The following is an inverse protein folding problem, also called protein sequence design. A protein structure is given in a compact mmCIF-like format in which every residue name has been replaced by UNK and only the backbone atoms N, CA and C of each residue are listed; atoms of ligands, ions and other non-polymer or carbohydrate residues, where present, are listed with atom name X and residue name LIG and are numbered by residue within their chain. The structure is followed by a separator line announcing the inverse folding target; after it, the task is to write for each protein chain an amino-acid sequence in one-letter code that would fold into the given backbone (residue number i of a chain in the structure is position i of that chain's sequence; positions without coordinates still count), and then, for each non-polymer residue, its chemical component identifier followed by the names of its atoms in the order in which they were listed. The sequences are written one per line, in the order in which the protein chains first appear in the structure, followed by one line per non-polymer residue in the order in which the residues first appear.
data_IF_660642175983
#
_entry.id   IF_660642175983
#
_cell.length_a   1.000
_cell.length_b   1.000
_cell.length_c   1.000
_cell.angle_alpha   90.00
_cell.angle_beta   90.00
_cell.angle_gamma   90.00
#
_symmetry.space_group_name_H-M   'P 1'
#
loop_
_entity.id
_entity.type
_entity.pdbx_description
1 polymer ?
#
# COMPACT_ATOMS: atom_id res chain seq x y z
N UNK A 1 -13.99 0.20 -1.73
CA UNK A 1 -13.94 0.46 -0.33
C UNK A 1 -14.67 0.16 0.78
N UNK A 2 -14.40 -0.28 1.92
CA UNK A 2 -15.06 -0.44 2.99
C UNK A 2 -15.29 0.89 4.08
N UNK A 3 -15.84 1.09 4.16
CA UNK A 3 -16.20 2.85 4.85
C UNK A 3 -15.51 2.18 6.37
N UNK A 4 -15.17 3.42 7.05
CA UNK A 4 -14.51 3.36 8.44
C UNK A 4 -16.02 2.96 9.44
N UNK A 5 -15.99 2.15 10.45
CA UNK A 5 -17.07 2.09 11.14
C UNK A 5 -17.96 1.33 10.69
N UNK A 6 -18.11 1.00 9.42
CA UNK A 6 -18.69 -0.63 8.58
C UNK A 6 -18.70 -1.93 8.30
N UNK A 7 -19.21 -3.12 8.64
CA UNK A 7 -18.97 -4.10 8.68
C UNK A 7 -19.27 -5.02 7.47
N UNK A 8 -18.85 -5.77 6.46
CA UNK A 8 -18.51 -6.04 5.61
C UNK A 8 -18.99 -8.08 5.64
N UNK A 9 -19.92 -8.86 4.34
CA UNK A 9 -20.55 -10.20 4.57
C UNK A 9 -20.40 -10.11 3.37
N UNK A 10 -19.88 -11.46 2.99
CA UNK A 10 -19.69 -12.18 1.92
C UNK A 10 -21.08 -13.05 1.34
N UNK A 11 -20.92 -13.09 0.12
CA UNK A 11 -22.45 -13.71 -0.70
C UNK A 11 -23.23 -14.85 0.05
N UNK A 12 -22.39 -15.53 1.23
CA UNK A 12 -22.95 -16.87 1.95
C UNK A 12 -23.92 -16.56 2.65
N UNK A 13 -23.39 -15.23 3.34
CA UNK A 13 -23.71 -14.69 4.66
C UNK A 13 -25.20 -13.92 4.00
N UNK A 14 -25.04 -13.05 2.73
CA UNK A 14 -26.38 -12.63 2.05
C UNK A 14 -27.57 -13.65 2.14
N UNK A 15 -27.05 -14.65 1.71
CA UNK A 15 -27.83 -15.95 1.41
C UNK A 15 -28.52 -16.38 2.70
N UNK A 16 -27.61 -16.56 3.64
CA UNK A 16 -28.74 -16.76 4.93
C UNK A 16 -29.33 -15.41 5.64
N UNK A 17 -29.20 -14.28 5.34
CA UNK A 17 -30.26 -13.53 5.54
C UNK A 17 -31.24 -13.85 4.72
N UNK A 18 -31.87 -13.90 3.91
CA UNK A 18 -33.20 -14.66 3.51
C UNK A 18 -33.30 -15.88 3.48
N UNK A 19 -32.98 -16.56 4.41
CA UNK A 19 -33.06 -17.31 4.47
C UNK A 19 -33.02 -18.76 3.35
N UNK A 20 -31.69 -18.50 2.43
CA UNK A 20 -31.26 -19.25 1.21
C UNK A 20 -30.17 -19.93 1.62
N UNK A 21 -29.30 -20.75 1.10
CA UNK A 21 -28.52 -21.46 0.65
C UNK A 21 -27.96 -20.89 -0.42
N UNK A 22 -26.76 -21.28 -0.42
CA UNK A 22 -26.02 -20.86 -2.06
C UNK A 22 -26.15 -22.22 -3.36
N UNK A 23 -26.82 -23.44 -2.39
CA UNK A 23 -26.83 -24.18 -3.65
C UNK A 23 -28.32 -23.52 -4.04
N UNK A 24 -28.94 -22.98 -3.42
CA UNK A 24 -30.37 -22.21 -4.37
C UNK A 24 -30.30 -21.80 -5.25
N UNK A 25 -28.83 -20.68 -5.39
CA UNK A 25 -28.29 -20.01 -6.70
C UNK A 25 -27.67 -20.47 -7.76
N UNK A 26 -27.13 -21.88 -7.44
CA UNK A 26 -26.41 -22.35 -8.47
C UNK A 26 -26.56 -23.95 -8.91
N UNK A 27 -27.95 -24.14 -9.13
CA UNK A 27 -28.82 -25.22 -9.66
C UNK A 27 -29.45 -25.06 -11.10
N UNK A 28 -29.88 -26.52 -11.40
CA UNK A 28 -30.49 -26.19 -12.80
C UNK A 28 -31.84 -24.92 -12.92
N UNK A 29 -32.53 -25.16 -11.77
CA UNK A 29 -33.71 -23.74 -12.37
C UNK A 29 -33.54 -22.72 -10.66
N UNK A 30 -31.92 -22.42 -10.54
CA UNK A 30 -31.71 -21.14 -9.78
C UNK A 30 -32.21 -20.51 -9.55
N UNK A 31 -32.76 -19.64 -8.64
CA UNK A 31 -33.26 -18.57 -8.29
C UNK A 31 -32.39 -17.44 -8.73
N UNK A 32 -33.00 -16.54 -9.31
CA UNK A 32 -32.15 -15.09 -8.95
C UNK A 32 -31.65 -14.46 -7.72
N UNK A 33 -30.55 -14.69 -7.38
CA UNK A 33 -30.07 -14.03 -6.58
C UNK A 33 -30.43 -12.51 -5.93
N UNK A 34 -30.42 -12.51 -4.69
CA UNK A 34 -30.85 -10.92 -3.97
C UNK A 34 -29.75 -10.28 -5.05
N UNK A 35 -29.02 -10.16 -4.78
CA UNK A 35 -27.89 -9.35 -4.92
C UNK A 35 -27.97 -8.76 -6.68
N UNK A 36 -28.44 -9.60 -7.48
CA UNK A 36 -28.91 -9.45 -8.67
C UNK A 36 -29.47 -7.93 -8.93
N UNK A 37 -30.70 -8.07 -8.18
CA UNK A 37 -31.62 -7.30 -8.24
C UNK A 37 -31.46 -5.79 -8.25
N UNK A 38 -31.69 -5.02 -8.96
CA UNK A 38 -31.09 -3.70 -8.87
C UNK A 38 -31.51 -2.76 -7.84
N UNK A 39 -32.47 -3.16 -6.73
CA UNK A 39 -32.56 -2.30 -5.75
C UNK A 39 -31.46 -2.60 -4.74
N UNK A 40 -31.01 -3.75 -5.01
CA UNK A 40 -29.94 -4.42 -4.06
C UNK A 40 -28.69 -3.64 -3.29
N UNK A 41 -27.75 -3.35 -2.64
CA UNK A 41 -26.94 -2.33 -2.43
C UNK A 41 -25.42 -2.75 -3.20
N UNK A 42 -24.90 -1.94 -3.82
CA UNK A 42 -23.96 -2.32 -4.85
C UNK A 42 -22.87 -3.33 -3.74
N UNK A 43 -21.96 -4.52 -3.92
CA UNK A 43 -20.56 -4.88 -3.32
C UNK A 43 -19.77 -3.53 -2.92
N UNK A 44 -19.69 -3.48 -1.73
CA UNK A 44 -18.36 -2.35 -0.93
C UNK A 44 -17.29 -2.74 -1.81
N UNK A 45 -16.75 -3.32 -2.53
CA UNK A 45 -15.22 -3.37 -3.44
C UNK A 45 -15.40 -3.25 -4.84
N UNK A 46 -16.45 -3.12 -5.41
CA UNK A 46 -16.62 -3.00 -6.68
C UNK A 46 -15.73 -1.60 -7.49
N UNK A 47 -15.50 -2.49 -8.46
CA UNK A 47 -14.06 -1.76 -8.95
C UNK A 47 -14.22 0.09 -9.23
N UNK A 48 -13.75 0.97 -8.23
CA UNK A 48 -13.34 2.14 -8.91
C UNK A 48 -12.99 2.83 -10.04
N UNK A 49 -12.16 1.62 -11.18
CA UNK A 49 -11.44 2.24 -12.02
C UNK A 49 -12.45 2.29 -13.21
N UNK A 50 -13.58 1.37 -13.42
CA UNK A 50 -14.16 1.93 -14.28
C UNK A 50 -15.14 2.96 -14.57
N UNK A 51 -14.70 3.33 -15.63
CA UNK A 51 -15.45 4.59 -16.12
C UNK A 51 -17.16 4.59 -16.16
N UNK A 52 -17.47 3.76 -16.87
CA UNK A 52 -19.12 3.41 -17.05
C UNK A 52 -19.27 2.55 -16.02
N UNK A 53 -20.18 2.70 -14.49
CA UNK A 53 -20.95 2.53 -13.36
C UNK A 53 -21.46 0.68 -14.32
N UNK A 54 -21.71 0.94 -15.79
CA UNK A 54 -22.32 -0.64 -16.10
C UNK A 54 -21.21 -1.49 -16.32
N UNK A 55 -19.55 -1.42 -16.88
CA UNK A 55 -18.26 -2.02 -17.29
C UNK A 55 -17.71 -2.36 -15.65
N UNK A 56 -18.31 -2.04 -14.54
CA UNK A 56 -18.35 -2.02 -12.55
C UNK A 56 -18.07 -3.84 -12.99
N UNK A 57 -17.32 -4.20 -13.69
CA UNK A 57 -16.78 -5.93 -13.16
C UNK A 57 -17.06 -6.26 -11.59
N UNK A 58 -18.14 -7.04 -10.99
CA UNK A 58 -17.93 -7.27 -9.73
C UNK A 58 -16.76 -8.10 -9.31
N UNK A 59 -16.26 -8.07 -8.47
CA UNK A 59 -14.68 -8.42 -7.69
C UNK A 59 -14.89 -10.09 -7.85
N UNK A 60 -13.95 -10.52 -8.16
CA UNK A 60 -13.98 -12.29 -7.68
C UNK A 60 -14.70 -12.63 -6.79
N UNK A 61 -14.73 -11.88 -5.24
CA UNK A 61 -15.06 -12.38 -4.52
C UNK A 61 -15.63 -10.52 -3.80
N UNK A 62 -17.39 -10.32 -4.15
CA UNK A 62 -18.10 -9.38 -3.91
C UNK A 62 -18.04 -9.42 -2.07
N UNK A 63 -18.19 -8.52 -1.80
CA UNK A 63 -18.31 -7.82 -0.39
C UNK A 63 -19.41 -7.07 -0.19
N UNK A 64 -20.38 -7.46 0.99
CA UNK A 64 -21.76 -6.07 0.90
C UNK A 64 -21.15 -5.90 2.21
N UNK A 65 -22.03 -4.59 2.72
CA UNK A 65 -22.00 -3.61 3.40
C UNK A 65 -23.01 -4.44 4.27
N UNK A 66 -23.18 -5.32 5.73
CA UNK A 66 -23.73 -5.49 6.55
C UNK A 66 -25.50 -5.05 6.68
N UNK A 67 -25.18 -3.76 7.29
CA UNK A 67 -26.22 -2.75 7.38
C UNK A 67 -27.22 -2.59 6.48
N UNK A 68 -26.44 -2.39 5.19
CA UNK A 68 -27.31 -2.81 3.87
C UNK A 68 -28.22 -3.93 3.37
N UNK A 69 -26.97 -4.77 3.82
CA UNK A 69 -27.40 -6.20 3.16
C UNK A 69 -28.88 -6.37 4.28
N UNK A 70 -28.90 -6.47 5.47
CA UNK A 70 -29.56 -6.50 6.57
C UNK A 70 -30.96 -5.75 6.38
N UNK A 71 -30.99 -4.32 5.96
CA UNK A 71 -32.32 -3.75 6.00
C UNK A 71 -32.84 -3.74 4.41
N UNK A 72 -31.87 -4.49 3.29
CA UNK A 72 -32.96 -4.82 2.45
C UNK A 72 -33.54 -6.03 2.34
N UNK A 73 -32.65 -7.30 3.31
CA UNK A 73 -33.49 -8.61 3.54
C UNK A 73 -34.66 -8.17 4.47
N UNK A 74 -34.82 -7.58 5.38
CA UNK A 74 -35.87 -6.60 6.42
C UNK A 74 -36.77 -6.02 5.48
N UNK A 75 -36.69 -5.70 4.59
CA UNK A 75 -37.76 -4.55 3.46
C UNK A 75 -37.90 -3.37 4.18
N UNK A 76 -36.95 -3.02 4.62
CA UNK A 76 -36.58 -1.99 5.82
C UNK A 76 -35.69 -1.19 4.29
N UNK A 77 -36.05 0.27 4.49
CA UNK A 77 -34.96 1.77 4.09
C UNK A 77 -33.69 1.17 4.41
N UNK A 78 -32.65 1.27 3.07
CA UNK A 78 -31.10 1.07 2.88
C UNK A 78 -30.26 1.89 3.54
N UNK A 79 -30.03 2.14 4.43
CA UNK A 79 -29.33 3.01 5.06
C UNK A 79 -27.78 3.36 4.18
N UNK A 80 -27.84 4.87 4.11
CA UNK A 80 -26.85 5.37 3.64
C UNK A 80 -25.03 5.22 4.49
N UNK A 81 -24.24 5.04 3.08
CA UNK A 81 -23.27 4.95 3.30
C UNK A 81 -22.19 6.28 3.80
N UNK A 82 -21.80 6.23 4.87
CA UNK A 82 -20.64 7.23 5.00
C UNK A 82 -20.25 8.32 3.52
N UNK A 83 -20.28 9.30 3.60
CA UNK A 83 -19.88 9.62 2.22
C UNK A 83 -18.60 10.71 2.62
N UNK A 84 -18.21 10.77 3.94
CA UNK A 84 -16.80 11.54 3.96
C UNK A 84 -16.40 10.47 4.21
N UNK A 85 -15.00 10.68 3.56
CA UNK A 85 -13.82 9.85 3.24
C UNK A 85 -12.67 10.10 5.11
N UNK A 86 -12.62 9.17 5.47
CA UNK A 86 -11.95 8.82 6.92
C UNK A 86 -10.55 7.83 6.57
N UNK A 87 -9.24 8.57 6.93
CA UNK A 87 -8.08 7.90 7.32
C UNK A 87 -7.82 6.38 7.24
N UNK A 88 -8.83 5.95 8.38
CA UNK A 88 -8.76 4.76 8.66
C UNK A 88 -10.23 3.32 7.50
N UNK A 89 -10.04 4.67 6.31
CA UNK A 89 -11.15 3.27 5.38
C UNK A 89 -10.12 2.40 4.98
N UNK A 90 -10.96 1.55 4.73
CA UNK A 90 -10.05 0.32 3.91
C UNK A 90 -10.37 0.25 2.88
N UNK A 91 -9.34 0.43 2.14
CA UNK A 91 -9.31 0.35 0.38
C UNK A 91 -8.67 -0.84 0.00
N UNK A 92 -9.07 -1.57 -0.65
CA UNK A 92 -8.95 -2.80 -1.53
C UNK A 92 -7.53 -2.30 -2.81
N UNK A 93 -7.02 -3.51 -3.17
CA UNK A 93 -5.85 -3.15 -4.00
C UNK A 93 -6.72 -2.39 -4.73
N UNK A 94 -7.65 -2.50 -5.99
CA UNK A 94 -8.34 -1.34 -6.90
C UNK A 94 -8.50 -0.17 -6.06
N UNK A 95 -9.14 0.10 -5.30
CA UNK A 95 -9.44 1.49 -4.39
C UNK A 95 -7.75 2.09 -4.26
N UNK A 96 -7.20 1.08 -3.87
CA UNK A 96 -5.83 1.95 -3.10
C UNK A 96 -4.73 1.93 -4.79
N UNK A 97 -5.03 1.88 -5.59
CA UNK A 97 -4.27 2.19 -6.73
C UNK A 97 -5.02 3.44 -7.58
N UNK A 98 -6.32 3.43 -7.28
CA UNK A 98 -7.11 4.16 -7.59
C UNK A 98 -6.91 5.70 -7.03
N UNK A 99 -6.86 5.63 -5.61
CA UNK A 99 -6.50 6.50 -4.89
C UNK A 99 -4.93 6.91 -4.45
N UNK A 100 -4.02 6.17 -5.38
CA UNK A 100 -2.67 6.47 -5.11
C UNK A 100 -2.42 7.52 -7.26
N UNK A 101 -3.36 6.98 -7.88
CA UNK A 101 -3.95 7.44 -9.26
C UNK A 101 -2.72 6.81 -9.98
N UNK A 102 -2.23 5.76 -9.55
CA UNK A 102 -1.49 4.81 -10.82
C UNK A 102 -2.10 3.44 -10.62
N UNK A 103 -1.36 2.97 -11.96
CA UNK A 103 -2.14 1.79 -12.92
C UNK A 103 -2.21 0.42 -11.56
N UNK A 104 -2.89 -0.68 -11.94
CA UNK A 104 -3.29 -1.65 -10.50
C UNK A 104 -1.59 -2.56 -10.90
N UNK A 105 -0.98 -2.30 -11.88
CA UNK A 105 0.00 -3.48 -12.00
C UNK A 105 1.21 -2.27 -11.34
N UNK A 106 1.41 -0.91 -11.31
CA UNK A 106 2.45 -0.44 -10.64
C UNK A 106 1.88 -0.04 -9.78
N UNK A 107 0.53 -0.17 -8.75
CA UNK A 107 -0.03 -0.71 -7.64
C UNK A 107 1.04 -1.94 -6.79
N UNK A 108 0.75 -3.01 -7.50
CA UNK A 108 1.44 -3.99 -7.35
C UNK A 108 2.97 -4.44 -7.39
N UNK A 109 3.20 -3.15 -8.74
CA UNK A 109 5.09 -3.42 -8.28
C UNK A 109 5.43 -2.86 -7.27
N UNK A 110 4.55 -1.91 -7.07
CA UNK A 110 4.79 -1.07 -5.86
C UNK A 110 5.15 -1.67 -4.69
N UNK A 111 4.18 -2.44 -4.28
CA UNK A 111 3.72 -3.74 -2.74
C UNK A 111 4.67 -4.30 -3.26
N UNK A 112 4.87 -5.08 -4.31
CA UNK A 112 6.41 -5.98 -4.16
C UNK A 112 7.65 -5.45 -4.20
N UNK A 113 8.10 -4.15 -4.63
CA UNK A 113 9.14 -3.38 -4.22
C UNK A 113 9.24 -2.68 -2.88
N UNK A 114 8.44 -2.92 -1.51
CA UNK A 114 8.37 -2.67 -0.66
C UNK A 114 8.23 -0.78 -0.41
N UNK A 115 7.68 -0.46 -1.41
CA UNK A 115 7.29 1.18 -2.05
C UNK A 115 5.79 1.86 -1.03
N UNK A 116 5.63 0.52 -1.59
CA UNK A 116 3.91 1.00 -0.77
C UNK A 116 3.89 -0.48 0.38
N UNK A 117 3.36 -0.52 1.06
CA UNK A 117 3.70 -1.58 2.46
C UNK A 117 2.31 -2.29 2.16
N UNK A 118 2.79 -3.77 2.91
CA UNK A 118 1.90 -5.04 2.29
C UNK A 118 0.42 -4.29 3.05
N UNK A 119 -0.72 -5.01 2.89
CA UNK A 119 -1.90 -4.83 3.36
C UNK A 119 -2.00 -4.71 4.73
N UNK A 120 -2.57 -3.53 5.64
CA UNK A 120 -2.66 -3.41 6.89
C UNK A 120 -3.69 -4.65 6.92
N UNK A 121 -4.83 -4.80 6.31
CA UNK A 121 -5.72 -5.74 6.79
C UNK A 121 -6.85 -6.48 5.58
N UNK A 122 -6.78 -8.08 6.25
CA UNK A 122 -7.24 -8.87 5.30
C UNK A 122 -8.76 -9.83 5.42
N UNK A 123 -9.48 -8.21 5.28
CA UNK A 123 -11.03 -8.44 5.38
C UNK A 123 -11.50 -9.53 4.64
N UNK A 124 -12.34 -11.02 5.17
CA UNK A 124 -12.71 -12.04 4.42
C UNK A 124 -12.45 -12.36 3.05
N UNK A 125 -10.45 -12.74 3.18
CA UNK A 125 -10.04 -12.73 2.64
C UNK A 125 -9.45 -12.07 1.21
N UNK A 126 -9.55 -10.52 1.14
CA UNK A 126 -9.44 -9.76 0.20
C UNK A 126 -8.58 -8.46 1.52
N UNK A 127 -7.17 -8.55 0.54
CA UNK A 127 -6.27 -7.32 1.14
C UNK A 127 -6.78 -5.92 0.82
N UNK A 128 -6.92 -5.25 1.99
CA UNK A 128 -7.17 -4.16 2.19
C UNK A 128 -5.93 -3.36 3.06
N UNK A 129 -5.91 -1.84 2.21
CA UNK A 129 -5.02 -0.69 2.71
C UNK A 129 -5.97 0.31 3.39
N UNK A 130 -5.39 1.19 4.46
CA UNK A 130 -5.95 1.90 5.45
C UNK A 130 -5.30 3.27 4.70
N UNK A 131 -6.39 4.41 4.09
CA UNK A 131 -6.14 6.13 3.81
C UNK A 131 -4.87 6.09 4.28
N UNK A 132 -4.73 6.31 5.81
CA UNK A 132 -3.68 7.12 6.45
C UNK A 132 -2.36 6.39 6.43
N UNK A 133 -2.11 4.56 5.78
CA UNK A 133 -1.21 4.32 5.81
C UNK A 133 -0.69 4.62 4.54
N UNK A 134 -1.80 5.12 3.03
CA UNK A 134 -1.22 4.98 1.48
C UNK A 134 -0.32 6.13 1.99
N UNK A 135 -1.13 7.20 2.51
CA UNK A 135 -0.82 8.68 3.15
C UNK A 135 0.25 8.82 3.56
N UNK A 136 1.14 7.97 4.41
CA UNK A 136 2.45 7.99 5.52
C UNK A 136 3.58 7.39 4.13
N UNK A 137 3.27 6.68 3.34
CA UNK A 137 3.77 6.25 1.98
C UNK A 137 4.50 6.98 1.14
N UNK A 138 3.42 7.96 0.55
CA UNK A 138 3.50 8.80 -0.27
C UNK A 138 3.37 8.67 -1.76
N UNK A 139 2.53 9.44 -2.65
CA UNK A 139 2.32 9.13 -3.96
C UNK A 139 4.09 9.37 -4.26
N UNK A 140 4.32 8.81 -5.60
CA UNK A 140 5.49 9.05 -6.49
C UNK A 140 4.52 10.54 -7.24
N UNK A 141 5.32 11.53 -7.49
CA UNK A 141 4.80 12.99 -8.37
C UNK A 141 4.91 12.23 -9.88
N UNK A 142 3.58 12.33 -10.56
CA UNK A 142 3.70 12.61 -11.98
C UNK A 142 2.47 11.67 -12.57
N UNK A 143 1.21 12.56 -12.68
CA UNK A 143 0.63 13.51 -13.65
C UNK A 143 -0.67 14.03 -12.86
N UNK A 144 -0.52 15.65 -12.91
CA UNK A 144 -2.36 15.71 -13.25
C UNK A 144 -3.44 15.43 -12.49
N UNK A 145 -3.90 16.44 -11.48
CA UNK A 145 -5.06 16.27 -11.04
C UNK A 145 -5.81 17.15 -9.46
N UNK A 146 -5.53 18.53 -9.56
CA UNK A 146 -6.19 19.02 -8.50
C UNK A 146 -6.49 18.56 -7.56
N UNK A 147 -5.71 19.00 -6.13
CA UNK A 147 -5.93 19.40 -5.18
C UNK A 147 -5.33 20.56 -4.58
N UNK A 148 -6.14 21.62 -4.71
CA UNK A 148 -5.90 22.93 -4.59
C UNK A 148 -5.22 23.17 -2.74
N UNK A 149 -4.12 23.91 -3.01
CA UNK A 149 -3.52 24.84 -2.15
C UNK A 149 -2.16 24.04 -0.97
N UNK A 150 -0.95 23.32 -1.94
CA UNK A 150 -0.49 23.21 -1.12
C UNK A 150 1.08 23.42 -1.79
N UNK A 151 2.24 23.97 -1.25
CA UNK A 151 3.00 24.46 -2.24
C UNK A 151 3.98 23.50 -2.26
N UNK A 152 4.41 23.29 -3.61
CA UNK A 152 5.13 22.01 -3.98
C UNK A 152 6.58 21.59 -3.24
N UNK A 153 6.13 20.62 -1.78
CA UNK A 153 7.02 20.64 -1.29
C UNK A 153 8.01 19.66 -1.87
N UNK A 154 9.58 19.95 -1.76
CA UNK A 154 11.16 19.71 -2.24
C UNK A 154 10.42 17.80 -2.44
N UNK A 155 11.02 17.36 -3.49
CA UNK A 155 10.79 16.31 -3.96
C UNK A 155 12.00 15.41 -3.54
N UNK A 156 11.98 15.18 -2.15
CA UNK A 156 12.57 14.86 -1.47
C UNK A 156 12.07 14.29 -0.47
N UNK A 157 12.09 12.40 -0.26
CA UNK A 157 11.32 11.82 0.66
C UNK A 157 12.22 11.99 2.21
N UNK A 158 11.39 12.00 3.32
CA UNK A 158 11.65 12.64 4.44
C UNK A 158 12.78 11.65 4.94
N UNK A 159 14.45 12.59 5.15
CA UNK A 159 15.27 11.69 5.46
C UNK A 159 15.55 10.78 6.62
N UNK A 160 13.76 10.78 7.14
CA UNK A 160 13.72 9.88 8.19
C UNK A 160 13.17 8.41 7.49
N UNK A 161 12.45 8.11 6.80
CA UNK A 161 11.77 7.64 5.96
C UNK A 161 12.20 6.83 5.24
N UNK A 162 13.75 7.54 4.50
CA UNK A 162 14.71 6.91 3.90
C UNK A 162 15.54 5.63 4.77
N UNK A 163 15.47 6.23 6.08
CA UNK A 163 16.60 5.80 6.73
C UNK A 163 16.32 4.72 7.09
N UNK A 164 14.51 4.62 7.91
CA UNK A 164 14.06 3.88 8.07
C UNK A 164 13.90 2.38 7.79
N UNK A 165 13.60 2.76 6.45
CA UNK A 165 13.46 1.86 5.01
C UNK A 165 14.98 1.02 4.68
N UNK A 166 15.93 1.65 4.85
CA UNK A 166 17.30 1.05 4.61
C UNK A 166 17.93 -0.02 6.35
N UNK A 167 16.98 0.61 7.30
CA UNK A 167 17.59 0.07 7.86
C UNK A 167 16.66 -1.87 8.20
N UNK A 168 15.82 -1.78 7.98
CA UNK A 168 14.67 -3.08 7.82
C UNK A 168 15.34 -3.36 6.83
N UNK A 169 15.64 -3.44 5.57
CA UNK A 169 16.04 -4.13 4.70
C UNK A 169 17.26 -4.45 5.20
N UNK A 170 18.09 -4.15 6.22
CA UNK A 170 19.76 -4.83 7.46
C UNK A 170 19.04 -5.43 8.10
N UNK A 171 17.92 -5.48 8.57
CA UNK A 171 17.65 -6.10 10.09
C UNK A 171 17.32 -7.42 9.33
N UNK A 172 16.36 -7.53 7.65
CA UNK A 172 15.89 -9.12 7.76
C UNK A 172 16.82 -9.53 6.98
N UNK A 173 18.39 -9.26 7.09
CA UNK A 173 19.42 -10.20 6.47
C UNK A 173 19.81 -11.28 7.60
N UNK A 174 19.93 -12.15 6.77
CA UNK A 174 20.87 -13.36 7.76
C UNK A 174 22.22 -12.65 8.40
N UNK A 175 22.32 -13.45 9.10
CA UNK A 175 23.74 -12.72 10.05
C UNK A 175 25.22 -13.20 9.18
N UNK A 176 25.79 -12.73 9.21
CA UNK A 176 27.18 -12.46 8.19
C UNK A 176 26.79 -12.66 6.85
N UNK A 177 25.66 -11.73 6.09
CA UNK A 177 25.23 -11.81 4.69
C UNK A 177 25.48 -10.31 4.88
N UNK A 178 26.15 -9.62 3.92
CA UNK A 178 26.39 -7.82 3.92
C UNK A 178 25.60 -7.66 2.39
N UNK A 179 24.72 -6.47 2.21
CA UNK A 179 24.07 -5.88 1.06
C UNK A 179 24.73 -5.17 0.18
N UNK A 180 25.11 -4.96 -1.14
CA UNK A 180 25.95 -3.64 -1.56
C UNK A 180 25.00 -2.41 -1.85
N UNK A 181 25.54 -1.50 -2.22
CA UNK A 181 25.08 0.05 -1.80
C UNK A 181 24.05 -0.11 -3.19
N UNK A 182 24.94 -0.85 -3.88
CA UNK A 182 23.56 -0.36 -5.13
C UNK A 182 22.62 -1.51 -5.18
N UNK A 183 22.38 -2.92 -3.98
CA UNK A 183 21.24 -3.62 -4.32
C UNK A 183 20.31 -3.22 -2.94
N UNK A 184 21.06 -2.28 -1.78
CA UNK A 184 20.00 -1.87 -0.93
C UNK A 184 19.58 -0.55 -1.86
N UNK A 185 20.12 0.40 -3.15
CA UNK A 185 19.67 1.38 -3.00
C UNK A 185 18.27 0.87 -3.41
N UNK A 186 18.62 -0.37 -5.01
CA UNK A 186 17.03 -0.98 -5.88
C UNK A 186 15.97 -1.38 -4.85
N UNK A 187 16.55 -2.08 -3.60
CA UNK A 187 15.22 -2.39 -2.63
C UNK A 187 14.66 -1.34 -1.71
N UNK A 188 15.45 -0.71 -1.86
CA UNK A 188 14.90 1.29 -1.37
C UNK A 188 14.68 2.35 -1.62
N UNK A 189 15.18 1.75 -3.07
CA UNK A 189 14.50 3.06 -3.99
C UNK A 189 15.21 4.56 -3.60
N UNK A 190 16.32 4.58 -3.00
CA UNK A 190 17.00 5.93 -2.95
C UNK A 190 18.01 5.89 -3.53
N UNK A 191 18.77 6.97 -3.96
CA UNK A 191 19.72 7.58 -4.84
C UNK A 191 20.99 6.58 -4.24
N UNK A 192 21.95 5.98 -4.88
CA UNK A 192 23.18 5.09 -4.46
C UNK A 192 24.08 5.82 -3.81
N UNK A 193 24.40 6.96 -3.72
CA UNK A 193 24.90 8.31 -2.89
C UNK A 193 24.66 8.08 -1.29
N UNK A 194 23.30 7.75 -1.22
CA UNK A 194 22.36 7.74 0.08
C UNK A 194 22.84 6.66 0.73
N UNK A 195 22.46 5.20 -0.45
CA UNK A 195 22.89 3.55 -0.01
C UNK A 195 24.33 3.89 0.84
N UNK A 196 25.11 4.03 -0.05
CA UNK A 196 26.59 3.88 0.52
C UNK A 196 26.25 5.00 1.82
N UNK A 197 26.47 6.59 1.66
CA UNK A 197 26.28 6.98 3.25
C UNK A 197 25.93 6.08 3.87
N UNK A 198 24.65 5.23 3.96
CA UNK A 198 24.50 4.37 4.98
C UNK A 198 24.76 3.33 5.47
N UNK A 199 25.62 2.80 4.15
CA UNK A 199 26.17 1.42 4.70
C UNK A 199 27.67 2.14 5.17
N UNK A 200 28.47 3.19 5.04
CA UNK A 200 29.80 3.59 5.90
C UNK A 200 29.56 3.99 6.71
N UNK A 201 28.34 4.47 7.34
CA UNK A 201 28.36 4.93 9.19
C UNK A 201 27.87 3.63 9.67
N UNK A 202 27.28 2.91 9.26
CA UNK A 202 26.99 0.68 9.94
C UNK A 202 27.79 0.47 10.08
N UNK A 203 29.35 0.51 9.01
CA UNK A 203 30.72 0.06 9.12
C UNK A 203 31.17 0.60 10.42
N UNK A 204 31.95 0.15 11.22
CA UNK A 204 32.44 0.09 12.15
C UNK A 204 34.16 0.96 11.91
N UNK A 205 33.65 2.53 12.50
CA UNK A 205 35.37 3.29 12.47
C UNK A 205 36.37 2.46 12.89
N UNK A 206 36.93 2.03 11.77
CA UNK A 206 38.17 1.27 11.50
C UNK A 206 39.23 2.68 11.83
N UNK A 207 39.78 2.76 13.55
CA UNK A 207 40.61 3.61 14.12
C UNK A 207 41.74 3.94 12.75
N UNK A 208 41.56 5.27 12.77
CA UNK A 208 43.12 5.54 11.35
C UNK A 208 44.41 5.10 12.00
N UNK A 209 44.84 4.29 11.48
CA UNK A 209 46.54 4.08 11.89
C UNK A 209 46.92 5.35 11.62
N UNK A 210 47.87 6.00 12.49
CA UNK A 210 48.61 7.59 12.21
C UNK A 210 49.02 7.50 10.67
N UNK A 211 49.55 8.17 10.72
CA UNK A 211 49.58 9.04 8.96
C UNK A 211 51.09 8.76 9.45
N UNK A 212 52.20 8.04 8.99
CA UNK A 212 53.34 8.07 8.70
C UNK A 212 54.23 9.65 8.21
N UNK A 213 54.75 9.97 9.52
CA UNK A 213 55.56 11.08 9.48
C UNK A 213 57.03 11.09 8.37
N UNK A 214 56.49 11.54 7.19
CA UNK A 214 57.78 11.14 6.28
C UNK A 214 58.73 12.49 6.97
N UNK A 215 59.96 11.82 8.07
CA UNK A 215 61.06 12.47 8.04
C UNK A 215 61.82 13.16 7.17
N UNK A 216 61.58 14.32 7.10
CA UNK A 216 62.52 14.86 6.29
C UNK A 216 63.89 15.49 6.97
N UNK A 217 64.77 14.14 6.10
CA UNK A 217 66.37 14.18 6.40
C UNK A 217 66.84 14.61 5.32
N UNK A 218 67.12 15.81 4.05
CA UNK A 218 68.00 15.82 3.90
C UNK A 218 68.89 16.79 4.31
N UNK A 219 69.95 15.92 4.64
CA UNK A 219 71.11 16.42 5.27
C UNK A 219 71.74 17.68 4.42
N UNK A 220 71.93 19.04 5.32
CA UNK A 220 73.17 19.26 4.97
C UNK A 220 75.14 19.34 5.03
N UNK A 221 74.90 19.50 3.72
CA UNK A 221 76.39 18.71 3.72
C UNK A 221 77.19 19.97 2.60
N UNK A 222 77.26 21.38 3.39
CA UNK A 222 78.46 22.33 2.70
C UNK A 222 79.95 21.84 3.73
N UNK A 223 80.98 21.75 3.45
CA UNK A 223 81.98 22.06 3.80
C UNK A 223 83.30 21.02 2.91
N UNK A 224 84.21 21.23 2.05
CA UNK A 224 85.45 22.30 2.38
C UNK A 224 85.91 21.96 1.08
#
# INVERSE_FOLDING_TARGET
MIRYGRTVIRVQDVAKLHDLSMTAFTGLRGRRPPWDDEAYPDPANLDPLAEDPKDRVPPRTPLFDEDQAKAYAAGKPIPPLPVQDHPKDLLTERDAAAYRQESLEDFRAHVKSLRVPEADEKVLGVLHWRRETLDWFGTAPGRNGAWRGQPAADNRVPRFVASERMQTVIDSLEPGVSVTATELAMKTDVAYATAKRFLDKLRPRSRSLPKRQRKNTNRQSGNK
#
